data_IF_271823368119
#
_entry.id   IF_271823368119
#
_cell.length_a   1.000
_cell.length_b   1.000
_cell.length_c   1.000
_cell.angle_alpha   90.00
_cell.angle_beta   90.00
_cell.angle_gamma   90.00
#
_symmetry.space_group_name_H-M   'P 1'
#
loop_
_entity.id
_entity.type
_entity.pdbx_description
1 polymer ?
#
# COMPACT_ATOMS: atom_id res chain seq x y z
N UNK A 1 12.65 12.61 -26.46
CA UNK A 1 13.53 11.59 -25.57
C UNK A 1 13.97 11.43 -24.14
N UNK A 2 13.72 12.30 -23.42
CA UNK A 2 13.81 12.77 -21.96
C UNK A 2 12.33 11.90 -21.48
N UNK A 3 11.39 12.10 -22.11
CA UNK A 3 10.07 11.27 -21.68
C UNK A 3 9.84 9.89 -21.70
N UNK A 4 10.84 9.62 -22.71
CA UNK A 4 10.55 7.57 -22.89
C UNK A 4 11.36 6.85 -22.59
N UNK A 5 12.38 7.76 -21.92
CA UNK A 5 13.21 6.97 -20.80
C UNK A 5 12.89 7.03 -19.37
N UNK A 6 12.27 8.45 -18.88
CA UNK A 6 11.09 8.35 -17.97
C UNK A 6 9.92 7.24 -17.89
N UNK A 7 9.51 7.30 -18.88
CA UNK A 7 8.11 6.12 -18.71
C UNK A 7 8.29 4.75 -18.94
N UNK A 8 9.91 4.58 -19.72
CA UNK A 8 10.26 2.85 -19.27
C UNK A 8 10.75 2.34 -17.90
N UNK A 9 11.18 3.63 -16.76
CA UNK A 9 11.61 3.29 -15.68
C UNK A 9 10.15 3.10 -14.83
N UNK A 10 9.55 3.91 -14.96
CA UNK A 10 7.84 3.59 -13.90
C UNK A 10 7.55 2.49 -13.60
N UNK A 11 7.38 1.15 -14.56
CA UNK A 11 6.93 -0.41 -14.06
C UNK A 11 8.23 -0.66 -13.23
N UNK A 12 9.31 -0.76 -13.43
CA UNK A 12 10.63 -1.14 -12.85
C UNK A 12 10.05 -0.80 -11.55
N UNK A 13 10.01 0.45 -11.03
CA UNK A 13 10.34 1.58 -10.03
C UNK A 13 9.22 0.55 -8.97
N UNK A 14 7.73 0.39 -9.68
CA UNK A 14 6.50 0.28 -8.54
C UNK A 14 6.61 -1.27 -8.31
N UNK A 15 7.45 -2.36 -9.21
CA UNK A 15 8.18 -3.85 -8.98
C UNK A 15 9.07 -3.75 -7.53
N UNK A 16 10.02 -2.88 -7.52
CA UNK A 16 10.91 -2.86 -6.22
C UNK A 16 10.37 -2.37 -5.02
N UNK A 17 9.53 -1.21 -5.32
CA UNK A 17 8.19 -0.72 -4.42
C UNK A 17 7.44 -1.68 -3.67
N UNK A 18 6.80 -2.10 -4.15
CA UNK A 18 5.83 -3.17 -4.04
C UNK A 18 6.72 -4.59 -3.47
N UNK A 19 7.53 -4.84 -3.58
CA UNK A 19 8.24 -6.27 -3.31
C UNK A 19 9.19 -5.59 -1.91
N UNK A 20 9.83 -4.23 -1.72
CA UNK A 20 9.54 -3.89 -0.62
C UNK A 20 8.23 -3.52 0.48
N UNK A 21 7.28 -3.27 0.28
CA UNK A 21 6.29 -3.64 1.16
C UNK A 21 5.67 -4.97 1.37
N UNK A 22 6.10 -6.01 0.55
CA UNK A 22 5.17 -7.36 1.01
C UNK A 22 6.60 -7.56 1.80
N UNK A 23 7.45 -7.33 1.85
CA UNK A 23 8.70 -7.34 2.82
C UNK A 23 8.83 -7.25 3.96
N UNK A 24 8.20 -5.37 4.38
CA UNK A 24 8.19 -4.87 5.24
C UNK A 24 6.82 -5.60 6.33
N UNK A 25 6.08 -6.03 5.50
CA UNK A 25 4.71 -6.66 5.87
C UNK A 25 5.05 -8.19 6.32
N UNK A 26 5.92 -9.33 6.11
CA UNK A 26 6.19 -9.83 6.52
C UNK A 26 6.91 -9.80 8.08
N UNK A 27 7.05 -8.86 8.55
CA UNK A 27 7.51 -8.52 10.04
C UNK A 27 6.31 -8.00 10.53
N UNK A 28 5.16 -8.26 10.68
CA UNK A 28 4.23 -8.34 11.08
C UNK A 28 3.00 -9.42 11.42
N UNK A 29 2.12 -9.56 12.51
CA UNK A 29 1.79 -11.23 12.41
C UNK A 29 0.55 -11.31 11.29
N UNK A 30 0.01 -12.70 11.02
CA UNK A 30 -0.63 -13.15 9.51
C UNK A 30 -1.99 -12.95 9.84
N UNK A 31 -2.54 -12.35 11.05
CA UNK A 31 -3.40 -12.47 11.76
C UNK A 31 -4.22 -10.87 11.68
N UNK A 32 -3.37 -9.90 11.30
CA UNK A 32 -3.16 -8.59 11.62
C UNK A 32 -3.84 -8.01 10.30
N UNK A 33 -4.57 -7.47 10.84
CA UNK A 33 -5.58 -7.50 9.79
C UNK A 33 -5.20 -6.02 8.81
N UNK A 34 -4.44 -5.64 9.15
CA UNK A 34 -3.65 -4.18 8.28
C UNK A 34 -3.05 -5.09 7.34
N UNK A 35 -2.16 -6.08 7.76
CA UNK A 35 -1.27 -7.10 7.19
C UNK A 35 -2.01 -7.69 5.87
N UNK A 36 -3.08 -8.26 6.39
CA UNK A 36 -4.08 -9.09 5.43
C UNK A 36 -4.31 -8.25 4.08
N UNK A 37 -5.31 -7.27 4.80
CA UNK A 37 -5.27 -6.26 3.62
C UNK A 37 -4.78 -5.37 2.61
N UNK A 38 -3.13 -5.09 3.19
CA UNK A 38 -2.38 -4.74 2.40
C UNK A 38 -1.65 -5.48 1.35
N UNK A 39 -1.45 -6.86 2.05
CA UNK A 39 -0.70 -7.91 1.20
C UNK A 39 -1.68 -8.11 0.14
N UNK A 40 -3.20 -8.26 0.44
CA UNK A 40 -3.99 -8.83 -1.18
C UNK A 40 -3.75 -7.44 -1.79
N UNK A 41 -4.25 -6.23 -1.53
CA UNK A 41 -4.20 -5.25 -2.50
C UNK A 41 -2.56 -4.61 -3.44
N UNK A 42 -1.53 -5.40 -2.98
CA UNK A 42 -0.11 -4.87 -2.92
C UNK A 42 -0.18 -6.17 -4.29
N UNK A 43 -0.22 -6.94 -3.89
CA UNK A 43 -0.77 -8.64 -4.91
C UNK A 43 -1.62 -8.34 -6.20
N UNK A 44 -2.55 -7.58 -5.83
CA UNK A 44 -3.28 -7.49 -7.11
C UNK A 44 -2.29 -6.62 -7.75
N UNK A 45 -2.10 -5.33 -7.55
CA UNK A 45 -1.77 -3.65 -8.27
C UNK A 45 -0.58 -4.87 -8.48
N UNK A 46 0.47 -5.25 -8.01
CA UNK A 46 1.76 -6.16 -8.52
C UNK A 46 1.53 -6.95 -9.60
N UNK A 47 0.52 -7.84 -9.42
CA UNK A 47 0.20 -8.65 -10.76
C UNK A 47 -0.14 -7.89 -11.96
N UNK A 48 -0.90 -6.71 -11.94
CA UNK A 48 -1.24 -6.19 -13.30
C UNK A 48 0.16 -5.45 -13.61
N UNK A 49 0.70 -4.78 -12.84
CA UNK A 49 2.35 -4.20 -13.14
C UNK A 49 3.48 -5.49 -13.82
N UNK A 50 3.06 -6.57 -13.51
CA UNK A 50 3.65 -7.82 -13.84
C UNK A 50 3.17 -8.33 -15.28
N UNK A 51 1.88 -8.07 -15.55
CA UNK A 51 0.76 -8.70 -16.52
C UNK A 51 1.04 -7.79 -17.68
N UNK A 52 1.02 -6.39 -17.86
CA UNK A 52 0.66 -5.21 -18.30
C UNK A 52 2.28 -4.60 -18.07
N UNK A 53 2.36 -4.02 -19.64
CA UNK A 53 3.97 -3.56 -20.03
C UNK A 53 3.46 -2.04 -20.94
N UNK A 54 2.22 -2.37 -21.21
CA UNK A 54 1.67 -0.32 -21.31
C UNK A 54 1.58 0.01 -20.22
N UNK A 55 1.48 1.59 -20.44
CA UNK A 55 1.11 2.05 -18.94
C UNK A 55 -0.26 2.83 -18.81
N UNK A 56 -0.55 2.98 -19.91
CA UNK A 56 -2.10 3.43 -20.25
C UNK A 56 -3.06 2.39 -19.81
N UNK A 57 -2.89 1.60 -20.47
CA UNK A 57 -3.79 -0.02 -19.82
C UNK A 57 -3.24 0.08 -18.18
N UNK A 58 -2.19 -0.43 -18.12
CA UNK A 58 -2.06 -0.22 -16.71
C UNK A 58 -2.65 0.77 -15.69
N UNK A 59 -2.98 2.20 -16.02
CA UNK A 59 -2.93 3.01 -15.08
C UNK A 59 -4.88 2.65 -14.91
N UNK A 60 -5.65 2.16 -16.53
CA UNK A 60 -6.91 1.94 -16.37
C UNK A 60 -7.57 0.59 -16.01
N UNK A 61 -6.35 -0.11 -15.63
CA UNK A 61 -6.71 -1.95 -14.87
C UNK A 61 -6.27 -1.25 -13.02
N UNK A 62 -5.28 -0.38 -12.42
CA UNK A 62 -5.30 0.39 -11.33
C UNK A 62 -6.54 1.30 -11.14
N UNK A 63 -6.78 1.42 -12.31
CA UNK A 63 -8.48 2.69 -11.66
C UNK A 63 -7.68 4.03 -10.11
N UNK A 64 -6.11 4.41 -10.74
CA UNK A 64 -6.38 4.96 -9.47
C UNK A 64 -5.60 6.36 -9.44
N UNK A 65 -5.58 6.84 -11.14
CA UNK A 65 -5.02 8.15 -11.41
C UNK A 65 -4.13 7.68 -12.36
N UNK A 66 -2.71 9.00 -12.39
CA UNK A 66 -1.65 8.73 -13.40
C UNK A 66 -0.59 7.33 -12.75
N UNK A 67 0.05 7.02 -13.68
CA UNK A 67 1.19 6.39 -12.64
C UNK A 67 2.03 6.64 -11.92
N UNK A 68 2.78 8.18 -12.10
CA UNK A 68 3.25 9.15 -10.90
C UNK A 68 2.82 9.09 -9.76
N UNK A 69 1.12 9.08 -9.20
CA UNK A 69 0.18 9.03 -8.40
C UNK A 69 0.27 7.82 -7.83
N UNK A 70 0.24 6.96 -8.34
CA UNK A 70 0.36 5.60 -7.81
C UNK A 70 1.74 5.05 -7.26
N UNK A 71 2.63 5.71 -8.07
CA UNK A 71 4.05 5.57 -7.51
C UNK A 71 3.96 6.53 -5.79
N UNK A 72 3.83 7.78 -5.64
CA UNK A 72 3.59 8.39 -4.76
C UNK A 72 2.49 7.78 -3.64
N UNK A 73 1.38 6.94 -3.97
CA UNK A 73 1.06 6.19 -2.92
C UNK A 73 1.77 4.85 -2.62
N UNK A 74 2.71 4.20 -3.47
CA UNK A 74 3.32 3.04 -2.97
C UNK A 74 4.41 3.38 -2.23
N UNK A 75 5.26 4.53 -2.33
CA UNK A 75 6.18 5.33 -1.52
C UNK A 75 5.52 5.59 -0.11
N UNK A 76 4.34 6.03 -0.14
CA UNK A 76 3.84 6.42 1.13
C UNK A 76 3.20 5.06 1.74
N UNK A 77 2.98 3.82 1.40
CA UNK A 77 2.88 3.09 1.66
C UNK A 77 3.97 2.52 2.50
N UNK A 78 4.92 2.37 1.54
CA UNK A 78 6.01 2.21 2.72
C UNK A 78 6.48 2.47 3.71
N UNK A 79 6.46 3.89 3.59
CA UNK A 79 6.91 4.44 4.76
C UNK A 79 5.66 4.09 5.81
N UNK A 80 4.22 4.09 5.43
CA UNK A 80 3.64 3.64 6.41
C UNK A 80 3.71 1.94 7.61
N UNK A 81 3.98 1.22 6.18
CA UNK A 81 4.58 -0.44 6.45
C UNK A 81 5.10 -0.35 7.68
N UNK A 82 6.30 0.98 7.48
CA UNK A 82 7.35 0.70 8.63
C UNK A 82 7.01 1.03 10.11
N UNK A 83 5.92 2.44 9.74
CA UNK A 83 5.72 2.97 10.98
C UNK A 83 4.42 2.17 12.16
N UNK A 84 3.59 1.15 11.04
CA UNK A 84 3.18 -0.25 11.21
C UNK A 84 3.69 -0.97 12.02
N UNK A 85 5.15 -1.26 11.83
CA UNK A 85 5.73 -2.02 12.51
C UNK A 85 6.12 -1.86 13.87
N UNK A 86 6.24 0.00 14.02
CA UNK A 86 6.79 0.22 15.33
C UNK A 86 5.34 0.43 15.87
N UNK A 87 4.34 1.14 15.34
CA UNK A 87 2.93 1.28 16.42
C UNK A 87 2.32 -0.02 16.67
N UNK A 88 2.65 -1.31 16.09
CA UNK A 88 1.68 -2.48 16.52
C UNK A 88 0.70 -2.29 16.68
N UNK A 89 -0.12 -1.40 15.80
CA UNK A 89 -1.96 -1.38 16.20
C UNK A 89 -2.72 -2.96 15.83
N UNK A 90 -2.02 -3.19 16.07
CA UNK A 90 -2.47 -5.11 16.00
C UNK A 90 -2.85 -5.72 17.62
N UNK A 91 -2.20 -4.63 18.58
CA UNK A 91 -2.03 -5.10 20.05
C UNK A 91 -3.78 -4.27 20.53
N UNK A 92 -3.96 -5.42 21.40
CA UNK A 92 -5.44 -4.89 22.14
C UNK A 92 -5.44 -3.25 22.67
N UNK A 93 -6.57 -2.59 22.29
CA UNK A 93 -6.94 -1.35 23.15
C UNK A 93 -6.30 -1.01 24.09
N UNK A 94 -5.10 0.01 23.88
CA UNK A 94 -4.05 0.43 25.55
C UNK A 94 -5.46 0.69 26.45
N UNK A 95 -6.56 1.68 26.06
CA UNK A 95 -7.86 1.94 27.03
C UNK A 95 -8.57 1.55 26.38
N UNK A 96 -9.82 1.74 27.25
CA UNK A 96 -11.40 0.96 26.94
C UNK A 96 -12.10 2.64 27.02
N UNK A 97 -12.88 2.97 26.33
CA UNK A 97 -13.92 4.08 26.08
C UNK A 97 -14.14 4.32 27.87
N UNK A 98 -14.49 5.22 28.47
CA UNK A 98 -15.42 5.94 29.31
C UNK A 98 -16.94 5.63 29.13
N UNK A 99 -17.99 5.21 29.85
CA UNK A 99 -19.52 4.55 29.37
C UNK A 99 -19.97 5.66 28.82
N UNK A 100 -19.85 6.87 28.89
CA UNK A 100 -20.69 8.02 28.26
C UNK A 100 -19.72 8.79 26.91
N UNK A 101 -18.41 8.53 26.85
CA UNK A 101 -17.54 9.28 26.05
C UNK A 101 -18.09 9.09 24.29
N UNK A 102 -19.19 8.13 23.92
CA UNK A 102 -19.61 8.08 22.89
C UNK A 102 -21.11 8.18 22.58
N UNK A 103 -21.63 8.67 23.69
CA UNK A 103 -23.48 8.16 23.46
C UNK A 103 -23.66 9.72 22.81
N UNK A 104 -24.59 9.47 21.65
CA UNK A 104 -25.14 10.49 21.44
C UNK A 104 -26.51 10.25 20.68
N UNK A 105 -27.88 11.09 20.76
CA UNK A 105 -28.03 11.98 21.90
C UNK A 105 -28.30 11.62 23.56
N UNK A 106 -28.02 12.80 24.00
CA UNK A 106 -27.68 12.29 25.52
C UNK A 106 -28.76 11.84 25.97
#
# INVERSE_FOLDING_TARGET
MLSIELWLSFPKRLRILYTKILGSLQTMPQDAAYRKYTEQLINQRFNHVKAELDIENLEKKINCGQIEEVIAQAETELALSRKMTEWKPWEPLVEEAPANQWKWPI
#
